data_IF_066322796270
#
_entry.id   IF_066322796270
#
_cell.length_a   1.000
_cell.length_b   1.000
_cell.length_c   1.000
_cell.angle_alpha   90.00
_cell.angle_beta   90.00
_cell.angle_gamma   90.00
#
_symmetry.space_group_name_H-M   'P 1'
#
loop_
_entity.id
_entity.type
_entity.pdbx_description
1 polymer ?
#
# COMPACT_ATOMS: atom_id res chain seq x y z
N UNK A 1 10.22 15.49 -18.09
CA UNK A 1 10.68 15.83 -16.68
C UNK A 1 9.37 16.22 -15.80
N UNK A 2 8.86 14.97 -15.78
CA UNK A 2 6.92 15.25 -14.89
C UNK A 2 7.48 14.77 -13.16
N UNK A 3 6.67 15.65 -12.31
CA UNK A 3 6.77 15.10 -10.90
C UNK A 3 5.97 13.81 -10.41
N UNK A 4 7.01 13.14 -9.67
CA UNK A 4 6.77 11.74 -9.39
C UNK A 4 6.16 11.88 -8.02
N UNK A 5 7.42 11.92 -7.06
CA UNK A 5 6.51 12.38 -5.90
C UNK A 5 6.93 13.65 -5.10
N UNK A 6 5.75 14.05 -3.97
CA UNK A 6 5.94 15.06 -3.41
C UNK A 6 5.75 15.02 -2.11
N UNK A 7 6.73 15.00 -1.10
CA UNK A 7 6.70 14.44 0.24
C UNK A 7 7.41 16.05 1.12
N UNK A 8 7.18 15.80 2.65
CA UNK A 8 7.23 16.83 3.21
C UNK A 8 8.74 16.22 4.09
N UNK A 9 9.63 17.38 3.94
CA UNK A 9 11.18 17.38 4.88
C UNK A 9 11.23 18.64 5.07
N UNK A 10 11.74 18.82 6.67
CA UNK A 10 11.64 19.78 7.62
C UNK A 10 10.89 20.45 7.40
N UNK A 11 9.23 20.47 7.74
CA UNK A 11 7.96 20.94 7.34
C UNK A 11 7.54 21.47 6.03
N UNK A 12 8.45 21.63 5.06
CA UNK A 12 7.53 21.86 3.83
C UNK A 12 7.69 20.92 2.73
N UNK A 13 6.69 20.97 1.28
CA UNK A 13 6.76 20.46 0.56
C UNK A 13 7.88 20.06 -0.71
N UNK A 14 8.47 19.17 -0.80
CA UNK A 14 9.46 19.05 -1.74
C UNK A 14 8.87 17.68 -3.22
N UNK A 15 8.92 18.62 -3.85
CA UNK A 15 9.14 17.58 -5.22
C UNK A 15 10.10 16.70 -5.48
N UNK A 16 10.26 16.05 -6.44
CA UNK A 16 10.98 14.95 -6.68
C UNK A 16 10.58 14.80 -8.69
N UNK A 17 11.10 14.70 -9.54
CA UNK A 17 11.22 14.16 -10.64
C UNK A 17 11.53 12.65 -10.97
N UNK A 18 11.17 12.28 -11.91
CA UNK A 18 11.13 10.36 -12.01
C UNK A 18 12.75 10.60 -12.07
N UNK A 19 13.49 11.39 -13.02
CA UNK A 19 14.64 11.73 -13.50
C UNK A 19 15.45 11.82 -11.92
N UNK A 20 15.21 12.78 -11.13
CA UNK A 20 15.83 12.78 -9.91
C UNK A 20 15.47 12.05 -8.92
N UNK A 21 14.56 11.20 -9.00
CA UNK A 21 14.10 9.80 -7.96
C UNK A 21 15.26 8.54 -8.75
N UNK A 22 15.29 8.47 -10.01
CA UNK A 22 16.12 7.45 -10.38
C UNK A 22 17.35 7.43 -10.40
N UNK A 23 18.01 8.97 -10.16
CA UNK A 23 19.44 8.97 -9.47
C UNK A 23 19.62 8.66 -7.88
N UNK A 24 18.65 9.75 -7.14
CA UNK A 24 18.35 8.98 -5.71
C UNK A 24 18.50 7.43 -5.58
N UNK A 25 17.98 6.96 -6.16
CA UNK A 25 17.94 5.49 -6.30
C UNK A 25 18.94 4.42 -6.63
N UNK A 26 20.02 5.18 -7.60
CA UNK A 26 20.96 4.77 -8.30
C UNK A 26 22.09 5.51 -6.94
N UNK A 27 22.02 6.16 -6.73
CA UNK A 27 23.02 6.28 -5.65
C UNK A 27 23.01 5.72 -4.57
N UNK A 28 21.84 5.39 -4.05
CA UNK A 28 21.80 4.42 -2.40
C UNK A 28 22.48 2.93 -3.03
N UNK A 29 21.86 2.67 -4.53
CA UNK A 29 21.97 1.16 -5.03
C UNK A 29 23.06 1.18 -5.22
N UNK A 30 24.30 1.92 -5.68
CA UNK A 30 25.83 2.20 -5.02
C UNK A 30 26.29 1.76 -4.59
N UNK A 31 25.88 2.36 -3.23
CA UNK A 31 25.82 2.32 -1.70
C UNK A 31 26.17 0.60 -1.33
N UNK A 32 24.83 0.26 -1.46
CA UNK A 32 24.57 -0.68 -0.97
C UNK A 32 25.33 -1.84 -1.67
N UNK A 33 26.16 -1.61 -3.15
CA UNK A 33 27.08 -2.16 -3.32
C UNK A 33 28.34 -2.19 -2.80
N UNK A 34 29.01 -1.07 -2.41
CA UNK A 34 30.05 -0.87 -1.48
C UNK A 34 30.14 -1.31 -0.53
N UNK A 35 29.00 -1.55 0.21
CA UNK A 35 28.69 -2.48 1.55
C UNK A 35 28.80 -4.10 1.22
N UNK A 36 28.89 -4.46 -0.08
CA UNK A 36 29.50 -5.94 -0.40
C UNK A 36 28.09 -6.44 -0.41
N UNK A 37 27.02 -5.76 -0.80
CA UNK A 37 25.21 -6.86 -0.64
C UNK A 37 25.42 -7.35 -1.98
N UNK A 38 25.66 -8.43 -2.22
CA UNK A 38 25.30 -9.52 -2.86
C UNK A 38 23.95 -9.61 -3.47
N UNK A 39 23.43 -10.43 -4.98
CA UNK A 39 22.35 -10.61 -5.22
C UNK A 39 21.94 -11.91 -4.58
N UNK A 40 20.76 -11.92 -3.63
CA UNK A 40 20.49 -12.73 -2.99
C UNK A 40 20.12 -12.51 -1.48
N UNK A 41 21.15 -11.62 -0.75
CA UNK A 41 21.16 -11.47 0.29
C UNK A 41 20.23 -10.30 0.88
N UNK A 42 20.15 -11.13 1.89
CA UNK A 42 18.74 -10.07 2.92
C UNK A 42 19.26 -8.99 3.55
N UNK A 43 17.94 -7.94 3.57
CA UNK A 43 18.11 -6.70 4.06
C UNK A 43 16.77 -6.34 4.80
N UNK A 44 16.87 -6.30 6.26
CA UNK A 44 15.90 -5.73 6.87
C UNK A 44 15.96 -4.68 7.14
N UNK A 45 14.33 -3.69 6.76
CA UNK A 45 14.11 -2.75 6.76
C UNK A 45 12.63 -2.28 7.26
N UNK A 46 13.47 -0.93 9.01
CA UNK A 46 12.44 -0.44 9.70
C UNK A 46 12.05 0.39 9.27
N UNK A 47 11.48 1.11 8.47
CA UNK A 47 11.09 2.91 7.96
C UNK A 47 9.60 3.05 8.06
N UNK A 48 8.92 4.19 8.48
CA UNK A 48 7.69 4.42 7.97
C UNK A 48 7.19 5.05 6.08
N UNK A 49 6.55 4.86 6.18
CA UNK A 49 6.18 5.64 4.54
C UNK A 49 6.98 6.89 4.66
N UNK A 50 7.35 6.92 3.82
CA UNK A 50 8.20 8.17 3.28
C UNK A 50 8.84 8.20 1.53
N UNK A 51 9.40 9.43 1.36
CA UNK A 51 10.48 9.15 0.27
C UNK A 51 11.37 8.40 0.18
N UNK A 52 12.39 8.03 1.41
CA UNK A 52 13.29 7.72 1.35
C UNK A 52 13.13 6.13 1.69
N UNK A 53 12.10 5.94 1.97
CA UNK A 53 11.18 4.61 1.93
C UNK A 53 11.41 3.93 0.51
N UNK A 54 11.05 4.89 -0.39
CA UNK A 54 10.50 4.00 -2.10
C UNK A 54 11.80 4.03 -2.24
N UNK A 55 12.55 5.33 -2.51
CA UNK A 55 14.27 5.03 -2.76
C UNK A 55 15.24 4.06 -2.35
N UNK A 56 14.85 3.41 -1.05
CA UNK A 56 15.85 2.59 -0.50
C UNK A 56 15.31 0.91 -0.78
N UNK A 57 14.00 1.04 -1.14
CA UNK A 57 13.42 -0.50 -1.44
C UNK A 57 13.60 -0.57 -2.49
N UNK A 58 13.50 0.56 -3.46
CA UNK A 58 14.21 0.53 -5.30
C UNK A 58 15.77 0.06 -5.57
N UNK A 59 16.36 0.55 -4.82
CA UNK A 59 17.84 -0.07 -4.53
C UNK A 59 18.03 -0.97 -4.06
N UNK A 60 17.65 -1.79 -3.26
CA UNK A 60 17.85 -2.91 -2.81
C UNK A 60 17.02 -3.77 -3.75
N UNK A 61 16.30 -3.17 -4.20
CA UNK A 61 15.91 -4.33 -5.60
C UNK A 61 16.60 -3.97 -6.90
N UNK A 62 17.25 -3.35 -7.10
CA UNK A 62 17.89 -3.12 -8.18
C UNK A 62 19.34 -3.97 -8.22
N UNK A 63 19.77 -3.74 -6.63
CA UNK A 63 20.92 -4.47 -6.29
C UNK A 63 21.07 -6.01 -6.49
N UNK A 64 19.48 -6.43 -6.56
CA UNK A 64 19.15 -7.94 -6.46
C UNK A 64 19.17 -8.39 -4.89
N UNK A 65 19.00 -7.48 -4.18
CA UNK A 65 18.80 -8.23 -2.70
C UNK A 65 17.17 -8.13 -2.15
N UNK A 66 17.06 -9.05 -0.99
CA UNK A 66 16.20 -9.49 -0.93
C UNK A 66 15.56 -8.42 0.23
N UNK A 67 14.60 -7.71 0.47
CA UNK A 67 14.11 -6.46 1.55
C UNK A 67 13.20 -7.18 2.57
N UNK A 68 13.18 -7.67 3.42
CA UNK A 68 12.72 -8.00 5.16
C UNK A 68 11.89 -6.91 5.37
N UNK A 69 10.90 -6.62 5.11
CA UNK A 69 10.30 -5.57 6.03
C UNK A 69 9.62 -5.88 7.14
N UNK A 70 9.79 -4.35 8.22
CA UNK A 70 10.32 -4.71 9.28
C UNK A 70 8.54 -3.22 10.03
N UNK A 71 7.63 -3.56 10.36
CA UNK A 71 6.66 -2.74 11.00
C UNK A 71 7.48 -1.59 11.86
N UNK A 72 7.06 -0.51 11.75
CA UNK A 72 7.53 0.48 12.55
C UNK A 72 7.26 0.64 14.59
N UNK A 73 5.89 -0.45 14.37
CA UNK A 73 5.45 -0.98 16.07
C UNK A 73 5.91 -2.00 16.41
N UNK A 74 6.59 -2.93 15.36
CA UNK A 74 7.38 -4.67 16.02
C UNK A 74 8.24 -3.86 17.12
N UNK A 75 8.13 -5.33 18.08
CA UNK A 75 8.88 -5.40 19.29
C UNK A 75 10.30 -5.64 18.87
N UNK A 76 11.12 -5.31 19.74
CA UNK A 76 12.50 -5.88 19.81
C UNK A 76 12.94 -7.69 19.50
N UNK A 77 11.93 -8.05 20.14
CA UNK A 77 12.02 -9.52 19.63
C UNK A 77 11.32 -10.09 18.42
N UNK A 78 10.12 -9.44 17.84
CA UNK A 78 9.92 -9.40 16.21
C UNK A 78 10.79 -8.84 15.15
N UNK A 79 11.71 -8.02 15.82
CA UNK A 79 12.92 -7.10 14.98
C UNK A 79 13.84 -8.16 14.82
N UNK A 80 14.53 -8.76 15.74
CA UNK A 80 15.45 -10.00 15.98
C UNK A 80 15.10 -11.31 15.15
N UNK A 81 13.58 -11.91 15.31
CA UNK A 81 13.10 -12.89 14.94
C UNK A 81 13.16 -12.88 13.01
N UNK A 82 12.88 -11.12 12.22
CA UNK A 82 12.56 -10.86 11.35
C UNK A 82 13.82 -11.27 10.32
N UNK A 83 15.02 -10.62 11.14
CA UNK A 83 16.49 -10.29 10.71
C UNK A 83 16.92 -11.56 10.30
N UNK A 84 17.00 -12.53 11.43
CA UNK A 84 17.36 -14.12 11.62
C UNK A 84 16.91 -14.78 10.68
N UNK A 85 15.50 -14.81 10.42
CA UNK A 85 14.74 -15.80 9.54
C UNK A 85 14.87 -15.20 8.00
N UNK A 86 15.20 -14.05 7.92
CA UNK A 86 15.26 -13.38 6.59
C UNK A 86 17.08 -13.63 6.44
N UNK A 87 17.87 -13.65 6.87
CA UNK A 87 19.39 -13.76 7.34
C UNK A 87 19.68 -12.36 6.84
N UNK A 88 19.25 -11.54 7.29
CA UNK A 88 19.75 -10.44 6.59
C UNK A 88 20.93 -9.84 7.13
N UNK A 89 21.95 -9.63 6.05
CA UNK A 89 23.35 -8.68 6.67
C UNK A 89 23.04 -7.31 6.99
N UNK A 90 22.00 -6.73 6.73
CA UNK A 90 22.12 -5.12 6.91
C UNK A 90 20.75 -5.30 7.49
N UNK A 91 20.37 -4.26 8.47
CA UNK A 91 19.46 -3.50 9.32
C UNK A 91 18.68 -2.11 8.83
N UNK A 92 18.15 -1.63 8.22
CA UNK A 92 17.98 -0.27 8.35
C UNK A 92 16.93 0.09 9.10
N UNK A 93 17.30 1.24 9.81
CA UNK A 93 16.05 2.47 10.91
C UNK A 93 16.06 3.39 10.30
N UNK A 94 14.89 3.97 10.21
CA UNK A 94 14.45 5.21 10.26
C UNK A 94 14.72 6.38 11.26
N UNK A 95 14.40 5.73 12.56
CA UNK A 95 14.77 6.76 13.57
C UNK A 95 16.28 6.51 14.76
N UNK A 96 16.36 6.98 15.69
CA UNK A 96 17.25 6.63 16.76
C UNK A 96 16.50 5.97 17.96
N UNK A 97 15.20 5.98 17.82
CA UNK A 97 14.29 5.07 18.74
C UNK A 97 13.62 3.44 18.29
N UNK A 98 14.22 3.41 16.83
CA UNK A 98 13.80 2.12 15.91
C UNK A 98 15.22 1.26 16.34
N UNK A 99 16.17 2.34 16.19
CA UNK A 99 17.65 2.08 16.51
C UNK A 99 17.55 1.48 18.03
N UNK A 100 17.33 1.75 18.84
CA UNK A 100 17.39 1.24 20.21
C UNK A 100 16.23 0.19 20.66
N UNK A 101 15.21 -0.17 19.65
CA UNK A 101 14.46 -1.20 19.68
C UNK A 101 15.57 -2.28 19.35
N UNK A 102 16.22 -2.03 18.07
CA UNK A 102 17.23 -3.25 17.65
C UNK A 102 18.73 -3.33 18.70
N UNK A 103 18.87 -2.99 19.45
CA UNK A 103 19.95 -2.99 19.80
C UNK A 103 20.08 -4.42 20.95
N UNK A 104 21.54 -4.84 20.65
CA UNK A 104 21.20 -6.48 20.80
C UNK A 104 21.49 -7.23 19.66
N UNK A 105 20.73 -6.83 18.71
CA UNK A 105 20.34 -7.28 17.38
C UNK A 105 21.71 -7.79 16.96
N UNK A 106 22.61 -7.27 17.17
CA UNK A 106 23.86 -7.30 16.42
C UNK A 106 25.01 -8.95 17.14
N UNK A 107 24.39 -8.96 18.34
CA UNK A 107 25.06 -10.15 19.01
C UNK A 107 24.13 -11.65 18.89
N UNK A 108 22.88 -11.47 18.88
CA UNK A 108 21.85 -12.11 18.69
C UNK A 108 21.50 -12.60 17.24
N UNK A 109 22.03 -11.95 16.27
CA UNK A 109 21.41 -12.42 14.49
C UNK A 109 22.78 -12.35 13.93
N UNK A 110 23.56 -13.35 13.73
CA UNK A 110 24.89 -14.17 13.57
C UNK A 110 25.11 -13.53 11.81
N UNK A 111 23.92 -13.10 11.11
CA UNK A 111 24.28 -13.12 9.64
C UNK A 111 24.36 -11.64 9.97
N UNK A 112 23.96 -10.85 10.68
CA UNK A 112 23.94 -8.89 10.38
C UNK A 112 25.00 -8.57 10.92
N UNK A 113 25.73 -7.65 9.93
CA UNK A 113 27.30 -7.13 9.54
C UNK A 113 26.89 -5.75 10.18
N UNK A 114 25.71 -5.24 9.54
CA UNK A 114 25.90 -3.62 9.73
C UNK A 114 24.47 -3.19 9.97
N UNK A 115 24.07 -2.24 11.23
CA UNK A 115 22.89 -1.28 11.32
C UNK A 115 23.09 0.10 11.30
N UNK A 116 21.66 0.60 10.02
CA UNK A 116 22.08 1.94 9.71
C UNK A 116 20.69 2.39 10.37
N UNK A 117 21.20 3.82 10.30
CA UNK A 117 19.87 4.72 11.36
C UNK A 117 19.88 5.80 9.88
N UNK A 118 18.93 6.32 9.17
CA UNK A 118 18.33 7.55 8.31
C UNK A 118 18.83 8.54 9.35
N UNK A 119 18.06 8.94 10.19
CA UNK A 119 18.12 9.56 11.43
C UNK A 119 19.41 10.43 11.42
N UNK A 120 20.09 9.72 11.81
CA UNK A 120 22.15 9.88 12.28
C UNK A 120 22.77 10.12 10.40
N UNK A 121 21.95 10.14 9.33
CA UNK A 121 22.58 10.54 7.88
C UNK A 121 23.22 9.09 7.61
N UNK A 122 22.67 8.20 7.69
CA UNK A 122 22.75 6.85 7.46
C UNK A 122 22.73 6.90 6.19
N UNK A 123 21.39 7.16 5.45
CA UNK A 123 21.27 7.19 4.07
C UNK A 123 22.31 8.60 2.82
N UNK A 124 22.45 8.96 3.74
CA UNK A 124 23.72 10.19 3.23
C UNK A 124 25.12 9.37 2.77
N UNK A 125 25.12 8.82 4.09
CA UNK A 125 26.43 8.30 4.18
C UNK A 125 26.53 6.72 3.31
N UNK A 126 25.46 6.18 2.57
CA UNK A 126 25.14 5.16 1.90
C UNK A 126 25.00 5.94 -0.10
N UNK A 127 24.34 7.12 0.35
CA UNK A 127 24.83 7.41 -0.61
C UNK A 127 26.17 8.02 -1.01
N UNK A 128 27.02 8.62 -0.10
CA UNK A 128 28.47 8.80 -0.04
C UNK A 128 29.57 7.61 -0.80
N UNK A 129 28.84 6.46 0.25
CA UNK A 129 30.31 5.75 -0.23
C UNK A 129 29.98 5.00 -1.80
N UNK A 130 28.76 5.23 -2.37
CA UNK A 130 28.50 5.01 -3.97
C UNK A 130 29.07 5.81 -5.24
N UNK A 131 29.33 6.72 -4.33
CA UNK A 131 30.52 7.84 -5.16
C UNK A 131 32.02 7.17 -6.20
N UNK A 132 32.20 5.69 -5.18
CA UNK A 132 33.43 4.88 -5.53
C UNK A 132 33.01 3.85 -6.44
N UNK A 133 31.48 3.02 -6.63
CA UNK A 133 31.25 2.79 -7.60
C UNK A 133 30.26 3.19 -9.01
N UNK A 134 31.06 2.75 -10.29
CA UNK A 134 31.00 3.10 -11.89
C UNK A 134 30.16 2.82 -12.46
N UNK A 135 29.52 3.23 -12.65
CA UNK A 135 27.53 3.07 -13.31
C UNK A 135 27.71 2.07 -13.98
N UNK A 136 28.72 1.52 -14.88
CA UNK A 136 28.47 -0.03 -15.51
C UNK A 136 28.75 -1.07 -14.56
N UNK A 137 29.18 -0.87 -13.23
CA UNK A 137 29.21 -1.77 -12.10
C UNK A 137 27.16 -2.15 -12.01
N UNK A 138 27.47 -0.81 -11.84
CA UNK A 138 25.62 -1.05 -11.01
C UNK A 138 24.33 -1.55 -12.79
N UNK A 139 24.82 -0.97 -13.49
CA UNK A 139 24.13 -1.59 -15.12
C UNK A 139 24.31 -2.64 -14.97
N UNK A 140 25.38 -3.43 -14.79
CA UNK A 140 25.98 -4.97 -14.41
C UNK A 140 25.14 -5.82 -13.68
N UNK A 141 24.84 -5.00 -12.43
CA UNK A 141 24.22 -5.79 -11.85
C UNK A 141 22.73 -5.50 -11.73
N UNK A 142 22.24 -5.13 -12.34
CA UNK A 142 20.40 -4.54 -12.81
C UNK A 142 20.15 -5.68 -13.40
N UNK A 143 21.09 -5.73 -14.41
CA UNK A 143 20.70 -6.80 -15.61
C UNK A 143 21.30 -8.36 -15.58
N UNK A 144 22.05 -8.33 -14.11
CA UNK A 144 21.90 -9.65 -13.43
C UNK A 144 20.46 -10.48 -12.85
N UNK A 145 20.08 -9.62 -12.50
CA UNK A 145 18.53 -9.32 -11.80
C UNK A 145 17.30 -10.11 -12.86
N UNK A 146 16.82 -11.02 -12.27
CA UNK A 146 16.15 -11.50 -13.32
C UNK A 146 14.05 -11.93 -12.20
N UNK A 147 12.99 -11.93 -12.98
CA UNK A 147 11.82 -11.49 -12.91
C UNK A 147 11.40 -12.63 -12.11
N UNK A 148 12.11 -13.91 -11.71
CA UNK A 148 12.19 -14.85 -10.62
C UNK A 148 12.50 -14.67 -9.65
N UNK A 149 13.61 -13.51 -9.39
CA UNK A 149 14.34 -13.88 -8.19
C UNK A 149 13.47 -13.00 -6.98
N UNK A 150 13.86 -13.50 -5.96
CA UNK A 150 13.10 -13.13 -4.25
C UNK A 150 13.68 -11.79 -4.50
N UNK A 151 12.78 -10.69 -4.21
CA UNK A 151 12.94 -9.27 -4.22
C UNK A 151 12.65 -9.03 -2.67
N UNK A 152 11.29 -9.65 -2.01
CA UNK A 152 11.62 -9.71 -0.96
C UNK A 152 10.70 -10.16 0.14
N UNK A 153 10.42 -10.17 1.57
CA UNK A 153 10.38 -11.32 2.25
C UNK A 153 9.36 -9.84 3.18
N UNK A 154 7.59 -10.80 3.11
CA UNK A 154 6.54 -9.79 3.91
C UNK A 154 6.06 -10.16 5.08
N UNK A 155 6.30 -10.07 6.15
CA UNK A 155 6.08 -10.65 7.42
C UNK A 155 4.55 -10.38 7.64
N UNK A 156 3.74 -11.26 7.92
CA UNK A 156 2.46 -11.40 8.20
C UNK A 156 2.41 -11.32 9.98
N UNK A 157 1.25 -10.98 10.69
CA UNK A 157 1.20 -11.33 11.56
C UNK A 157 -0.25 -12.48 11.90
N UNK A 158 0.41 -14.13 11.51
CA UNK A 158 -0.46 -14.42 11.86
C UNK A 158 -0.97 -14.26 13.20
N UNK A 159 -2.49 -15.39 13.86
CA UNK A 159 -2.85 -15.53 14.70
C UNK A 159 -2.33 -16.40 15.66
N UNK A 160 -1.05 -16.63 15.36
CA UNK A 160 -0.44 -18.20 16.28
C UNK A 160 1.13 -17.73 16.12
N UNK A 161 1.59 -17.38 17.34
CA UNK A 161 2.77 -17.11 18.05
C UNK A 161 4.07 -16.55 16.94
N UNK A 162 4.28 -16.76 15.88
CA UNK A 162 5.81 -16.03 14.50
C UNK A 162 5.14 -15.30 13.94
N UNK A 163 5.50 -14.24 13.40
CA UNK A 163 5.56 -13.69 11.73
C UNK A 163 5.51 -15.15 10.54
N UNK A 164 4.59 -15.39 10.18
CA UNK A 164 4.87 -15.73 8.39
C UNK A 164 5.73 -15.14 7.54
N UNK A 165 6.87 -15.44 6.83
CA UNK A 165 7.76 -14.76 5.70
C UNK A 165 6.88 -15.00 4.31
N UNK A 166 6.47 -13.84 3.92
CA UNK A 166 5.74 -14.52 2.81
C UNK A 166 6.74 -13.86 1.23
N UNK A 167 6.91 -15.39 0.92
CA UNK A 167 8.00 -14.64 -0.34
C UNK A 167 7.74 -14.20 -1.48
N UNK A 168 8.38 -12.83 -2.65
CA UNK A 168 7.52 -12.33 -3.08
C UNK A 168 8.70 -12.15 -4.12
N UNK A 169 8.78 -12.28 -5.36
CA UNK A 169 9.99 -12.62 -6.66
C UNK A 169 9.22 -10.87 -7.20
N UNK A 170 10.46 -10.36 -8.16
CA UNK A 170 10.16 -8.78 -9.38
C UNK A 170 9.33 -9.71 -9.85
N UNK A 171 8.20 -10.88 -10.45
CA UNK A 171 7.32 -11.00 -11.70
C UNK A 171 6.18 -10.36 -10.85
N UNK A 172 5.70 -10.96 -9.35
CA UNK A 172 4.67 -10.61 -8.37
C UNK A 172 4.32 -10.00 -8.43
N UNK A 173 5.80 -8.66 -8.40
CA UNK A 173 5.11 -7.22 -8.24
C UNK A 173 4.88 -6.21 -9.87
N UNK A 174 5.68 -6.83 -10.78
CA UNK A 174 5.56 -6.88 -12.21
C UNK A 174 4.42 -7.37 -12.46
N UNK A 175 3.99 -8.02 -12.23
CA UNK A 175 2.52 -8.71 -12.75
C UNK A 175 1.03 -7.99 -11.98
N UNK A 176 1.50 -7.61 -10.59
CA UNK A 176 0.52 -6.72 -10.55
C UNK A 176 0.51 -5.03 -10.82
N UNK A 177 1.74 -4.72 -10.62
CA UNK A 177 1.86 -2.82 -11.12
C UNK A 177 1.46 -2.83 -12.77
N UNK A 178 1.58 -3.68 -13.75
CA UNK A 178 1.27 -3.39 -15.40
C UNK A 178 -0.17 -4.15 -15.66
N UNK A 179 -0.62 -4.96 -14.98
CA UNK A 179 -1.98 -5.70 -15.28
C UNK A 179 -3.05 -4.11 -14.88
N UNK A 180 -2.95 -3.90 -13.88
CA UNK A 180 -4.03 -2.52 -13.74
C UNK A 180 -4.08 -1.67 -14.48
N UNK A 181 -3.04 -1.08 -15.29
CA UNK A 181 -2.69 0.03 -15.88
C UNK A 181 -3.54 0.20 -17.14
N UNK A 182 -3.86 -1.13 -17.65
CA UNK A 182 -4.25 -1.84 -18.82
C UNK A 182 -6.03 -2.05 -18.91
N UNK A 183 -6.35 -2.26 -17.92
CA UNK A 183 -7.77 -2.28 -17.60
C UNK A 183 -8.41 -1.15 -16.99
N UNK A 184 -7.73 -0.08 -16.09
CA UNK A 184 -8.64 1.04 -15.71
C UNK A 184 -7.83 2.28 -16.39
N UNK A 185 -7.40 2.52 -17.80
CA UNK A 185 -6.63 3.25 -18.06
C UNK A 185 -7.17 4.64 -18.03
N UNK A 186 -8.46 5.03 -18.20
CA UNK A 186 -9.20 6.21 -18.06
C UNK A 186 -8.59 7.07 -16.38
N UNK A 187 -7.83 5.94 -15.30
CA UNK A 187 -7.62 6.08 -14.11
C UNK A 187 -6.49 6.25 -13.86
N UNK A 188 -5.69 5.42 -14.88
CA UNK A 188 -4.41 5.06 -14.25
C UNK A 188 -3.52 5.67 -15.63
N UNK A 189 -3.88 6.07 -16.50
CA UNK A 189 -3.61 6.60 -17.40
C UNK A 189 -3.43 7.92 -17.98
N UNK A 190 -4.59 8.68 -16.84
CA UNK A 190 -4.35 10.32 -16.73
C UNK A 190 -3.67 10.81 -15.77
N UNK A 191 -2.30 11.33 -16.63
CA UNK A 191 -1.47 11.91 -15.42
C UNK A 191 -1.70 13.20 -14.77
N UNK A 192 -3.55 13.82 -14.69
CA UNK A 192 -3.67 14.51 -14.17
C UNK A 192 -4.13 13.91 -12.71
N UNK A 193 -4.23 12.19 -12.59
CA UNK A 193 -4.37 12.08 -11.62
C UNK A 193 -2.96 12.46 -10.76
N UNK A 194 -3.48 11.94 -8.85
CA UNK A 194 -2.70 12.08 -7.71
C UNK A 194 -3.14 11.02 -7.39
N UNK A 195 -2.03 10.56 -6.40
CA UNK A 195 -2.43 9.52 -5.35
C UNK A 195 -1.69 10.51 -4.17
N UNK A 196 -2.26 10.05 -3.17
CA UNK A 196 -2.09 10.43 -1.21
C UNK A 196 -1.84 9.12 -0.57
N UNK A 197 -0.45 8.42 -0.67
CA UNK A 197 0.39 7.57 0.57
C UNK A 197 -0.04 7.67 1.67
N UNK A 198 -0.42 7.29 2.55
CA UNK A 198 -0.17 7.39 3.91
C UNK A 198 -0.20 5.47 4.45
N UNK A 199 -1.05 4.75 3.89
CA UNK A 199 -0.43 3.26 4.57
C UNK A 199 0.99 3.17 4.79
N UNK A 200 1.20 2.07 5.74
CA UNK A 200 2.88 1.42 6.31
C UNK A 200 2.75 0.78 4.91
N UNK A 201 3.81 1.03 3.67
CA UNK A 201 4.74 0.48 3.04
C UNK A 201 5.18 -0.52 3.35
N UNK A 202 5.75 -1.23 4.75
CA UNK A 202 6.19 -2.13 4.97
C UNK A 202 4.81 -3.56 4.79
N UNK A 203 3.95 -3.13 4.20
CA UNK A 203 2.78 -3.44 4.50
C UNK A 203 2.56 -3.71 3.05
N UNK A 204 2.33 -5.21 2.27
CA UNK A 204 1.92 -5.68 0.65
C UNK A 204 1.10 -4.39 -0.31
N UNK A 205 -0.38 -3.98 0.31
CA UNK A 205 -0.99 -3.32 -0.14
C UNK A 205 -0.57 -1.85 -0.57
N UNK A 206 0.30 -1.44 0.46
CA UNK A 206 0.01 0.06 -0.34
C UNK A 206 1.06 -0.21 -1.18
N UNK A 207 2.16 -0.66 -0.62
CA UNK A 207 3.65 -0.96 -1.35
C UNK A 207 3.47 -1.55 -2.87
N UNK A 208 2.57 -2.40 -3.00
CA UNK A 208 1.97 -2.71 -4.54
C UNK A 208 1.50 -1.94 -5.40
N UNK A 209 0.66 -0.93 -4.30
CA UNK A 209 -0.47 0.13 -4.84
C UNK A 209 0.18 1.04 -5.47
N UNK A 210 2.04 1.75 -4.71
CA UNK A 210 2.70 2.59 -5.17
C UNK A 210 3.60 1.99 -6.16
N UNK A 211 3.53 0.43 -6.89
CA UNK A 211 4.56 0.09 -7.75
C UNK A 211 3.22 0.55 -9.32
N UNK A 212 2.43 -0.14 -8.73
CA UNK A 212 1.32 0.38 -9.79
C UNK A 212 0.55 2.33 -10.35
N UNK A 213 1.23 2.97 -9.19
CA UNK A 213 1.11 4.19 -9.53
C UNK A 213 2.62 5.14 -10.22
N UNK A 214 3.77 4.42 -9.80
CA UNK A 214 4.94 4.24 -10.49
C UNK A 214 4.83 4.33 -11.66
N UNK A 215 4.64 2.38 -12.34
CA UNK A 215 4.03 2.00 -13.43
C UNK A 215 3.09 3.00 -14.07
N UNK A 216 2.39 3.57 -13.82
CA UNK A 216 1.33 4.55 -14.32
C UNK A 216 1.84 5.89 -14.42
N UNK A 217 3.37 6.34 -14.03
CA UNK A 217 3.37 7.64 -13.84
C UNK A 217 2.67 8.62 -13.44
N UNK A 218 2.30 8.44 -12.30
CA UNK A 218 1.15 8.87 -11.71
C UNK A 218 1.86 10.23 -10.60
N UNK A 219 1.75 11.53 -10.29
CA UNK A 219 2.03 11.75 -9.09
C UNK A 219 1.66 11.39 -7.90
N UNK A 220 2.61 11.31 -7.19
CA UNK A 220 2.34 10.88 -5.60
C UNK A 220 2.95 11.67 -4.88
N UNK A 221 1.69 11.93 -3.95
CA UNK A 221 1.65 12.63 -2.29
C UNK A 221 2.06 11.42 -1.64
N UNK A 222 2.81 11.79 -0.17
CA UNK A 222 3.50 11.00 0.68
C UNK A 222 2.93 12.11 1.91
N UNK A 223 2.04 11.37 2.74
CA UNK A 223 1.89 11.91 3.83
C UNK A 223 2.51 12.04 5.01
N UNK A 224 3.04 12.75 6.03
CA UNK A 224 3.45 12.07 7.41
C UNK A 224 2.87 11.28 8.30
N UNK A 225 1.61 11.13 7.71
CA UNK A 225 1.22 9.87 8.97
C UNK A 225 -0.30 10.11 9.38
N UNK A 226 -0.60 9.19 9.51
CA UNK A 226 -2.49 9.55 10.24
C UNK A 226 -2.79 10.64 10.76
N UNK A 227 -2.00 11.33 11.88
CA UNK A 227 -2.28 12.69 12.38
C UNK A 227 -2.12 13.71 11.35
N UNK A 228 -1.46 14.19 10.54
CA UNK A 228 -1.46 14.65 9.51
C UNK A 228 -2.26 14.99 8.47
N UNK A 229 -3.04 13.39 8.08
CA UNK A 229 -3.62 13.24 7.35
C UNK A 229 -4.51 14.41 6.61
N UNK A 230 -5.51 14.75 7.52
CA UNK A 230 -6.41 15.87 6.97
C UNK A 230 -5.72 16.93 6.81
N UNK A 231 -4.56 17.65 6.66
CA UNK A 231 -4.24 18.67 6.82
C UNK A 231 -3.59 18.51 4.82
N UNK A 232 -2.90 17.03 4.75
CA UNK A 232 -2.58 16.69 3.66
C UNK A 232 -3.29 16.65 2.69
N UNK A 233 -4.64 15.96 2.95
CA UNK A 233 -5.55 15.57 1.92
C UNK A 233 -5.88 17.12 1.33
N UNK A 234 -5.92 18.13 2.08
CA UNK A 234 -6.25 19.78 1.63
C UNK A 234 -4.99 19.86 0.90
N UNK A 235 -3.60 19.70 0.57
CA UNK A 235 -2.74 19.71 0.24
C UNK A 235 -2.48 19.48 -1.02
N UNK A 236 -2.55 17.95 -1.19
CA UNK A 236 -2.93 16.78 -2.47
C UNK A 236 -3.35 16.95 -3.34
N UNK A 237 -4.83 17.35 -2.77
CA UNK A 237 -6.42 16.71 -2.94
C UNK A 237 -6.36 16.07 -4.41
N UNK A 238 -6.10 14.50 -3.81
CA UNK A 238 -5.88 13.36 -4.43
C UNK A 238 -7.03 12.97 -5.20
N UNK A 239 -6.85 12.19 -5.80
CA UNK A 239 -8.35 11.99 -7.43
C UNK A 239 -7.82 10.48 -6.96
N UNK A 240 -7.01 9.53 -6.45
CA UNK A 240 -7.27 8.26 -6.46
C UNK A 240 -6.63 7.98 -4.83
N UNK A 241 -7.07 7.11 -3.73
CA UNK A 241 -6.75 6.77 -2.70
C UNK A 241 -6.94 5.91 -2.09
N UNK A 242 -5.87 5.50 -1.27
CA UNK A 242 -5.83 3.93 -0.59
C UNK A 242 -6.47 4.04 0.57
N UNK A 243 -7.53 3.26 1.23
CA UNK A 243 -7.39 3.40 2.58
C UNK A 243 -7.60 2.09 3.00
N UNK A 244 -7.86 1.88 4.76
CA UNK A 244 -8.51 0.88 5.10
C UNK A 244 -9.72 1.45 6.23
N UNK A 245 -11.03 0.46 6.46
CA UNK A 245 -12.24 0.68 7.14
C UNK A 245 -11.97 1.85 7.89
N UNK A 246 -11.20 1.88 8.69
CA UNK A 246 -11.04 2.45 10.14
C UNK A 246 -11.00 4.01 9.58
N UNK A 247 -10.47 4.41 8.48
CA UNK A 247 -10.23 5.96 8.12
C UNK A 247 -11.54 6.20 7.85
N UNK A 248 -12.30 5.67 6.76
CA UNK A 248 -13.64 6.23 6.89
C UNK A 248 -14.44 6.01 7.84
N UNK A 249 -14.60 5.07 9.48
CA UNK A 249 -15.21 4.88 10.50
C UNK A 249 -14.62 6.67 10.81
N UNK A 250 -14.00 7.14 11.03
CA UNK A 250 -12.78 8.37 11.48
C UNK A 250 -13.62 9.49 10.89
N UNK A 251 -13.10 9.42 9.66
CA UNK A 251 -14.26 10.43 9.03
C UNK A 251 -16.03 10.21 8.90
N UNK A 252 -16.19 9.12 9.52
CA UNK A 252 -17.97 9.58 9.25
C UNK A 252 -18.48 9.80 10.95
N UNK A 253 -17.13 9.60 11.70
CA UNK A 253 -17.54 10.01 13.14
C UNK A 253 -17.40 11.40 13.16
N UNK A 254 -15.90 11.89 12.84
CA UNK A 254 -15.80 13.17 12.82
C UNK A 254 -17.03 13.81 11.99
N UNK A 255 -17.69 13.50 11.12
CA UNK A 255 -19.02 14.42 10.46
C UNK A 255 -20.00 14.82 11.12
N UNK A 256 -20.48 13.32 12.05
CA UNK A 256 -21.79 12.98 12.50
C UNK A 256 -21.39 14.15 13.99
N UNK A 257 -20.35 14.13 14.36
CA UNK A 257 -19.66 14.86 15.84
C UNK A 257 -19.82 16.45 15.52
N UNK A 258 -19.30 17.21 14.37
CA UNK A 258 -19.87 18.31 13.66
C UNK A 258 -21.01 18.61 13.89
N UNK A 259 -21.75 17.42 12.89
CA UNK A 259 -23.56 17.81 13.12
C UNK A 259 -24.08 18.00 14.31
N UNK A 260 -23.50 17.38 15.29
CA UNK A 260 -23.70 17.39 17.01
C UNK A 260 -25.33 16.62 16.86
N UNK A 261 -25.89 17.50 17.90
CA UNK A 261 -27.27 17.07 18.43
C UNK A 261 -28.21 17.76 18.10
N UNK A 262 -28.91 18.72 17.72
CA UNK A 262 -29.87 19.56 16.98
C UNK A 262 -30.66 19.58 15.92
N UNK A 263 -31.00 20.30 14.84
CA UNK A 263 -31.19 20.43 13.49
C UNK A 263 -30.22 19.79 12.48
N UNK A 264 -29.06 20.10 12.50
CA UNK A 264 -28.12 19.73 12.26
C UNK A 264 -27.88 17.76 12.07
N UNK A 265 -27.49 17.79 13.52
CA UNK A 265 -27.75 16.22 13.58
C UNK A 265 -28.47 15.01 13.12
N UNK A 266 -29.59 15.51 13.07
CA UNK A 266 -31.32 15.31 12.52
C UNK A 266 -31.21 15.11 11.17
N UNK A 267 -30.59 16.79 10.27
CA UNK A 267 -30.37 16.15 8.68
C UNK A 267 -29.39 15.52 8.25
N UNK A 268 -28.13 14.98 9.29
CA UNK A 268 -27.46 14.61 9.25
C UNK A 268 -27.47 12.94 9.02
N UNK A 269 -28.63 12.71 10.09
CA UNK A 269 -28.85 11.24 10.04
C UNK A 269 -29.93 10.93 9.16
N UNK A 270 -30.67 11.52 8.46
CA UNK A 270 -31.32 11.98 7.30
C UNK A 270 -30.99 11.92 6.02
N UNK A 271 -29.41 12.65 5.91
CA UNK A 271 -28.89 12.29 5.09
C UNK A 271 -27.89 10.69 4.81
N UNK A 272 -27.25 10.18 5.81
CA UNK A 272 -27.12 9.02 5.52
C UNK A 272 -28.19 8.10 5.20
N UNK A 273 -29.69 7.87 6.22
CA UNK A 273 -30.35 7.21 5.57
C UNK A 273 -31.15 7.59 3.70
N UNK A 274 -31.08 8.65 3.59
CA UNK A 274 -31.20 8.85 2.22
C UNK A 274 -30.00 8.23 0.89
N UNK A 275 -28.58 8.51 1.38
CA UNK A 275 -27.83 8.28 0.52
C UNK A 275 -27.52 6.37 0.79
N UNK A 276 -27.78 5.74 2.04
CA UNK A 276 -27.92 4.22 2.22
C UNK A 276 -29.25 3.79 1.05
N UNK A 277 -30.37 4.42 1.23
CA UNK A 277 -31.49 3.64 0.18
C UNK A 277 -31.50 3.96 -1.19
N UNK A 278 -30.86 5.05 -1.62
CA UNK A 278 -30.35 5.38 -2.97
C UNK A 278 -29.53 4.03 -3.17
N UNK A 279 -27.96 3.96 -2.54
CA UNK A 279 -27.84 2.49 -3.22
C UNK A 279 -27.76 1.33 -2.69
N UNK A 280 -29.12 1.24 -1.91
CA UNK A 280 -29.57 -0.35 -1.68
C UNK A 280 -30.27 -0.49 -3.01
N UNK A 281 -31.01 0.72 -3.72
CA UNK A 281 -31.86 0.56 -4.97
C UNK A 281 -31.02 0.17 -6.36
N UNK A 282 -29.93 1.07 -6.18
CA UNK A 282 -28.76 0.63 -6.93
C UNK A 282 -27.98 -0.77 -7.19
N UNK A 283 -27.95 -1.14 -6.30
CA UNK A 283 -27.46 -2.61 -5.86
C UNK A 283 -28.23 -4.06 -6.01
N UNK A 284 -29.98 -3.16 -5.94
CA UNK A 284 -30.71 -4.54 -5.82
C UNK A 284 -31.60 -4.18 -7.29
N UNK A 285 -32.05 -3.21 -7.87
CA UNK A 285 -32.32 -3.18 -8.93
C UNK A 285 -31.57 -2.24 -9.95
N UNK A 286 -30.13 -2.12 -10.10
CA UNK A 286 -29.35 -1.70 -11.24
C UNK A 286 -29.70 0.24 -11.26
N UNK A 287 -30.58 0.37 -10.61
CA UNK A 287 -30.81 2.01 -10.59
C UNK A 287 -31.66 2.27 -9.97
N UNK A 288 -31.30 3.86 -8.59
CA UNK A 288 -32.22 4.30 -7.79
C UNK A 288 -34.01 4.87 -8.75
N UNK A 289 -34.99 4.68 -8.44
CA UNK A 289 -36.25 5.23 -8.15
C UNK A 289 -36.24 6.58 -8.25
N UNK A 290 -36.92 7.58 -9.38
CA UNK A 290 -37.26 8.91 -9.21
C UNK A 290 -37.48 9.44 -7.44
N UNK A 291 -38.44 8.70 -6.58
CA UNK A 291 -38.06 9.61 -5.31
C UNK A 291 -37.12 9.36 -4.11
N UNK A 292 -36.66 8.20 -4.84
CA UNK A 292 -35.35 8.09 -3.80
C UNK A 292 -33.90 9.32 -4.48
N UNK A 293 -34.14 9.31 -6.01
CA UNK A 293 -32.91 10.02 -6.11
C UNK A 293 -33.93 11.73 -5.75
N UNK A 294 -34.60 11.91 -5.73
CA UNK A 294 -34.94 13.04 -4.86
C UNK A 294 -34.61 13.51 -3.84
N UNK A 295 -34.75 12.42 -2.82
CA UNK A 295 -34.45 12.70 -1.44
C UNK A 295 -32.77 12.50 -1.15
N UNK A 296 -32.29 12.06 -2.06
CA UNK A 296 -30.89 11.63 -1.82
C UNK A 296 -30.54 13.31 -2.37
N UNK A 297 -30.66 13.86 -2.98
CA UNK A 297 -30.14 15.28 -4.11
C UNK A 297 -30.58 16.50 -3.05
N UNK A 298 -31.69 15.97 -2.03
CA UNK A 298 -31.96 17.26 -1.40
C UNK A 298 -30.64 17.56 -0.63
N UNK A 299 -30.51 16.42 -0.26
CA UNK A 299 -29.10 16.89 0.71
C UNK A 299 -27.74 17.22 -0.06
N UNK A 300 -27.39 16.89 -1.16
CA UNK A 300 -26.65 17.18 -1.91
C UNK A 300 -25.88 18.75 -1.30
N UNK A 301 -26.57 20.10 -1.74
CA UNK A 301 -26.02 21.04 -1.34
C UNK A 301 -25.92 21.52 0.16
N UNK A 302 -26.43 20.75 1.16
CA UNK A 302 -26.30 20.64 2.60
C UNK A 302 -25.22 20.15 3.26
N UNK A 303 -25.09 18.72 2.87
CA UNK A 303 -24.57 17.57 3.77
C UNK A 303 -23.11 17.02 2.90
N UNK A 304 -23.53 16.60 1.98
CA UNK A 304 -22.60 15.86 1.38
C UNK A 304 -21.57 16.59 0.80
N UNK A 305 -21.06 18.12 0.24
CA UNK A 305 -20.03 18.25 -0.04
C UNK A 305 -19.20 18.42 1.27
N UNK A 306 -18.98 18.58 2.21
CA UNK A 306 -18.59 18.60 3.55
C UNK A 306 -17.11 17.59 3.39
N UNK A 307 -18.87 16.68 3.10
CA UNK A 307 -17.86 15.30 3.17
C UNK A 307 -16.67 15.12 2.09
N UNK A 308 -16.89 15.21 0.69
CA UNK A 308 -16.55 15.50 -0.14
C UNK A 308 -14.78 16.12 -0.19
N UNK A 309 -15.31 17.41 1.06
CA UNK A 309 -14.17 18.30 0.81
C UNK A 309 -13.45 18.06 1.45
N UNK A 310 -13.72 17.02 2.62
CA UNK A 310 -12.32 16.44 3.82
C UNK A 310 -11.98 15.44 3.07
N UNK A 311 -11.95 15.12 2.33
CA UNK A 311 -11.63 13.62 1.17
C UNK A 311 -10.72 14.40 0.12
N UNK A 312 -10.49 15.80 0.06
CA UNK A 312 -9.58 16.65 -0.88
C UNK A 312 -10.42 17.23 -1.66
N UNK A 313 -11.96 16.82 -2.10
CA UNK A 313 -13.10 17.26 -2.84
C UNK A 313 -12.65 17.14 -4.61
N UNK A 314 -11.40 16.14 -4.91
CA UNK A 314 -11.38 15.83 -6.14
C UNK A 314 -11.39 14.10 -6.14
N UNK A 315 -11.86 13.35 -5.46
CA UNK A 315 -11.84 11.58 -5.46
C UNK A 315 -12.04 11.25 -6.66
N UNK A 316 -11.39 10.84 -7.68
CA UNK A 316 -11.99 9.92 -8.07
C UNK A 316 -12.91 8.61 -7.97
N UNK A 317 -11.51 8.06 -7.40
CA UNK A 317 -11.60 6.42 -7.00
C UNK A 317 -10.83 6.19 -5.06
N UNK A 318 -11.65 5.50 -4.23
CA UNK A 318 -10.94 5.23 -3.70
C UNK A 318 -11.08 4.59 -3.00
N UNK A 319 -9.83 3.16 -3.13
CA UNK A 319 -10.11 2.03 -3.03
C UNK A 319 -9.60 1.84 -0.72
N UNK A 320 -11.00 1.00 -0.93
CA UNK A 320 -10.84 0.25 0.75
C UNK A 320 -10.47 -1.40 0.66
N UNK A 321 -9.34 -1.54 1.68
CA UNK A 321 -9.02 -2.70 1.48
C UNK A 321 -8.40 -2.81 2.94
N UNK A 322 -7.65 -4.48 3.04
CA UNK A 322 -7.09 -4.79 3.98
C UNK A 322 -8.22 -5.32 5.47
N UNK A 323 -9.34 -5.29 5.33
CA UNK A 323 -10.23 -5.56 6.32
C UNK A 323 -11.68 -5.25 5.72
N UNK A 324 -12.29 -5.85 6.49
CA UNK A 324 -14.25 -5.87 5.85
C UNK A 324 -14.55 -4.47 6.29
N UNK A 325 -15.20 -3.75 5.42
CA UNK A 325 -15.41 -2.64 5.35
C UNK A 325 -17.45 -2.66 5.73
N UNK A 326 -18.01 -2.35 6.23
CA UNK A 326 -19.56 -2.25 6.77
C UNK A 326 -20.03 -1.77 5.32
N UNK A 327 -21.44 -2.60 5.40
CA UNK A 327 -21.72 -2.04 4.11
C UNK A 327 -22.63 -0.83 4.00
N UNK A 328 -23.12 -0.65 5.21
CA UNK A 328 -24.05 0.13 5.38
C UNK A 328 -22.96 1.67 5.44
N UNK A 329 -22.13 1.80 5.81
CA UNK A 329 -20.79 2.84 5.78
C UNK A 329 -20.36 2.84 3.97
N UNK A 330 -19.89 1.55 3.47
CA UNK A 330 -19.90 2.07 2.11
C UNK A 330 -21.34 2.41 1.47
N UNK A 331 -22.31 1.51 1.44
CA UNK A 331 -24.00 2.87 1.20
C UNK A 331 -23.73 4.27 1.31
N UNK A 332 -23.62 4.35 2.70
CA UNK A 332 -23.36 5.90 2.85
C UNK A 332 -22.95 7.02 2.33
N UNK A 333 -20.97 6.58 2.04
CA UNK A 333 -20.06 6.77 1.37
C UNK A 333 -20.38 7.05 -0.09
N UNK A 334 -20.44 6.23 -0.64
CA UNK A 334 -21.10 6.19 -2.36
C UNK A 334 -22.40 6.69 -2.40
N UNK A 335 -23.59 7.14 -1.94
CA UNK A 335 -24.68 7.69 -1.44
C UNK A 335 -24.31 9.09 -1.82
N UNK A 336 -23.51 9.55 -0.77
CA UNK A 336 -23.46 11.00 -0.81
C UNK A 336 -22.20 11.49 -1.93
N UNK A 337 -21.65 10.59 -2.87
CA UNK A 337 -21.24 10.64 -4.10
C UNK A 337 -19.50 10.82 -3.45
N UNK A 338 -19.21 9.72 -2.94
CA UNK A 338 -17.94 10.00 -2.18
C UNK A 338 -17.27 8.14 -3.20
N UNK A 339 -16.66 8.23 -3.77
CA UNK A 339 -16.40 7.19 -4.51
C UNK A 339 -15.55 6.24 -4.23
N UNK A 340 -16.16 5.13 -3.02
CA UNK A 340 -15.53 4.27 -2.22
C UNK A 340 -15.58 3.03 -3.04
N UNK A 341 -14.57 2.27 -2.99
CA UNK A 341 -14.59 0.56 -3.82
C UNK A 341 -13.79 -0.33 -2.92
N UNK A 342 -14.46 -1.43 -2.65
CA UNK A 342 -13.93 -2.63 -1.90
C UNK A 342 -12.47 -3.26 -3.09
N UNK A 343 -11.80 -3.30 -2.10
CA UNK A 343 -10.82 -4.55 -2.92
C UNK A 343 -10.28 -5.41 -1.74
N UNK A 344 -10.26 -7.03 -2.39
CA UNK A 344 -9.73 -8.13 -1.36
C UNK A 344 -8.60 -8.59 -2.28
N UNK A 345 -7.84 -9.03 -1.04
CA UNK A 345 -6.27 -9.85 -0.99
C UNK A 345 -5.88 -10.05 0.40
N UNK A 346 -4.65 -10.72 -0.05
CA UNK A 346 -3.84 -11.02 1.07
C UNK A 346 -2.45 -10.52 0.65
N UNK A 347 -1.32 -10.66 2.04
CA UNK A 347 0.04 -11.21 1.48
C UNK A 347 0.18 -11.42 0.14
N UNK A 348 -0.07 -12.72 0.72
CA UNK A 348 0.20 -14.08 -0.67
C UNK A 348 -0.51 -13.99 -1.60
N UNK A 349 -1.07 -12.79 -2.11
CA UNK A 349 -1.82 -12.45 -3.69
C UNK A 349 -0.98 -11.34 -4.10
N UNK A 350 -0.21 -10.56 -3.62
CA UNK A 350 1.15 -9.17 -3.62
C UNK A 350 0.06 -8.49 -3.44
N UNK A 351 -1.19 -8.41 -2.28
CA UNK A 351 -2.42 -7.45 -2.39
C UNK A 351 -3.53 -7.60 -3.14
N UNK A 352 -4.07 -6.89 -3.50
CA UNK A 352 -5.66 -6.95 -4.37
C UNK A 352 -5.00 -8.43 -5.30
N UNK A 353 -6.33 -8.96 -4.96
CA UNK A 353 -7.22 -10.48 -6.16
C UNK A 353 -8.40 -10.35 -6.72
N UNK A 354 -9.52 -9.34 -6.14
CA UNK A 354 -10.48 -9.19 -6.35
C UNK A 354 -11.01 -7.36 -5.64
N UNK A 355 -11.65 -7.07 -6.53
CA UNK A 355 -11.55 -5.47 -6.24
C UNK A 355 -12.81 -5.19 -6.85
N UNK A 356 -13.75 -3.70 -6.58
CA UNK A 356 -14.98 -3.43 -7.29
C UNK A 356 -14.33 -2.28 -8.11
N UNK A 357 -14.55 -2.53 -9.46
CA UNK A 357 -14.10 -1.63 -10.88
C UNK A 357 -15.15 -0.51 -11.59
N UNK A 358 -14.61 0.40 -11.99
CA UNK A 358 -15.57 1.53 -12.78
C UNK A 358 -16.20 0.52 -14.13
N UNK A 359 -17.34 1.34 -13.61
CA UNK A 359 -18.65 0.52 -15.15
C UNK A 359 -19.00 -0.96 -14.59
N UNK A 360 -18.69 -1.26 -13.73
CA UNK A 360 -19.00 -2.58 -13.15
C UNK A 360 -20.38 -2.32 -12.66
N UNK A 361 -21.57 -3.30 -12.79
CA UNK A 361 -22.61 -3.34 -11.88
C UNK A 361 -22.11 -3.42 -10.14
N UNK A 362 -22.61 -2.22 -9.34
CA UNK A 362 -22.19 -2.75 -7.73
C UNK A 362 -23.58 -3.38 -7.09
N UNK A 363 -22.53 -4.44 -6.26
CA UNK A 363 -23.50 -4.92 -5.59
C UNK A 363 -22.95 -4.71 -4.11
N UNK A 364 -23.76 -4.17 -3.22
CA UNK A 364 -23.62 -4.24 -1.75
C UNK A 364 -23.48 -5.85 -1.13
N UNK A 365 -22.20 -5.24 -0.55
CA UNK A 365 -21.41 -6.40 0.46
C UNK A 365 -20.61 -7.57 -0.30
N UNK A 366 -20.27 -7.09 -1.87
CA UNK A 366 -19.63 -7.63 -2.81
C UNK A 366 -17.66 -7.30 -2.67
N UNK A 367 -16.93 -7.90 -2.93
CA UNK A 367 -15.69 -7.31 -3.11
C UNK A 367 -15.05 -6.74 -4.90
N UNK A 368 -16.24 -7.25 -5.49
CA UNK A 368 -15.95 -7.15 -6.82
C UNK A 368 -15.52 -8.37 -7.58
N UNK A 369 -14.88 -8.14 -8.90
CA UNK A 369 -14.58 -9.00 -9.73
C UNK A 369 -13.06 -9.64 -9.50
N UNK A 370 -12.40 -10.59 -9.93
CA UNK A 370 -10.92 -11.27 -9.97
C UNK A 370 -10.30 -9.81 -10.80
N UNK A 371 -9.15 -9.64 -9.59
CA UNK A 371 -7.89 -8.83 -10.41
C UNK A 371 -7.35 -9.54 -11.65
N UNK A 372 -6.82 -8.74 -12.51
CA UNK A 372 -6.61 -8.87 -14.30
C UNK A 372 -5.34 -10.29 -13.38
N UNK A 373 -5.17 -11.09 -14.46
CA UNK A 373 -3.68 -12.40 -14.05
C UNK A 373 -4.68 -13.13 -12.51
N UNK A 374 -5.71 -12.95 -11.97
CA UNK A 374 -5.96 -14.45 -11.47
C UNK A 374 -7.29 -14.64 -11.42
N UNK A 375 -7.55 -15.75 -10.96
CA UNK A 375 -8.70 -16.82 -11.42
C UNK A 375 -9.27 -16.92 -9.48
N UNK A 376 -10.25 -16.78 -9.58
CA UNK A 376 -11.13 -17.35 -8.04
C UNK A 376 -11.92 -18.32 -8.24
N UNK A 377 -12.10 -19.15 -7.64
CA UNK A 377 -12.88 -20.21 -7.41
C UNK A 377 -13.60 -20.28 -5.63
N UNK A 378 -14.61 -20.73 -5.93
CA UNK A 378 -15.80 -20.72 -3.80
C UNK A 378 -15.10 -22.40 -3.78
N UNK A 379 -14.41 -23.11 -2.72
CA UNK A 379 -14.73 -24.43 -2.50
C UNK A 379 -15.96 -24.90 -2.05
N UNK A 380 -16.28 -26.05 -1.70
CA UNK A 380 -17.57 -26.56 -1.10
C UNK A 380 -18.40 -25.76 0.15
N UNK A 381 -16.96 -25.97 0.58
CA UNK A 381 -16.86 -25.26 2.45
C UNK A 381 -17.02 -24.10 2.54
N UNK A 382 -16.96 -22.54 0.92
CA UNK A 382 -17.23 -21.93 1.06
C UNK A 382 -15.85 -20.94 1.50
N UNK A 383 -14.37 -22.00 1.31
CA UNK A 383 -13.33 -20.79 1.22
C UNK A 383 -13.11 -20.26 -0.02
N UNK A 384 -12.27 -19.31 -0.27
CA UNK A 384 -12.10 -18.35 -0.99
C UNK A 384 -11.05 -18.99 -1.56
N UNK A 385 -10.94 -19.50 -3.28
CA UNK A 385 -9.20 -20.14 -3.48
C UNK A 385 -8.54 -19.12 -4.75
N UNK A 386 -7.56 -19.42 -4.49
CA UNK A 386 -6.82 -17.99 -5.35
C UNK A 386 -5.57 -18.63 -6.47
N UNK A 387 -5.98 -18.15 -7.69
CA UNK A 387 -4.75 -18.71 -8.53
C UNK A 387 -4.70 -17.78 -9.68
N UNK A 388 -3.01 -17.21 -9.73
CA UNK A 388 -2.36 -16.74 -10.99
C UNK A 388 -0.83 -16.13 -10.53
N UNK A 389 -0.62 -15.31 -11.15
CA UNK A 389 0.95 -15.04 -11.70
C UNK A 389 1.76 -14.12 -10.24
N UNK A 390 0.61 -13.19 -9.28
CA UNK A 390 0.98 -12.64 -8.47
C UNK A 390 0.72 -13.15 -6.91
N UNK A 391 0.06 -14.91 -6.95
CA UNK A 391 0.27 -15.74 -5.98
C UNK A 391 1.70 -16.05 -5.34
N UNK A 392 1.86 -16.13 -4.39
CA UNK A 392 3.12 -16.51 -3.36
C UNK A 392 3.73 -17.66 -3.71
N UNK A 393 4.73 -18.03 -4.05
CA UNK A 393 5.42 -19.48 -4.58
C UNK A 393 5.65 -20.48 -3.11
N UNK A 394 5.61 -19.12 -1.87
CA UNK A 394 6.23 -20.27 -0.61
C UNK A 394 6.24 -19.39 1.10
N UNK A 395 5.40 -19.72 1.87
CA UNK A 395 6.38 -19.25 3.36
C UNK A 395 7.59 -19.00 3.16
N UNK A 396 8.52 -18.14 3.63
CA UNK A 396 10.25 -18.55 4.09
C UNK A 396 10.93 -19.71 5.08
N UNK A 397 11.37 -20.65 5.24
CA UNK A 397 11.94 -21.32 5.84
C UNK A 397 10.83 -22.16 6.51
N UNK A 398 9.32 -22.07 5.66
CA UNK A 398 7.83 -22.88 6.49
C UNK A 398 7.44 -23.93 5.29
N UNK A 399 7.85 -24.73 5.01
CA UNK A 399 7.30 -25.94 4.04
C UNK A 399 5.59 -26.31 5.12
N UNK A 400 5.66 -26.76 6.45
CA UNK A 400 4.53 -27.09 6.35
C UNK A 400 3.08 -26.14 6.39
N UNK A 401 3.82 -25.05 6.51
CA UNK A 401 2.72 -24.00 6.18
C UNK A 401 2.77 -23.56 4.79
N UNK A 402 3.39 -23.80 4.03
CA UNK A 402 3.61 -23.33 2.65
C UNK A 402 2.45 -25.12 2.31
N UNK A 403 2.67 -26.10 2.18
CA UNK A 403 1.69 -26.71 2.68
C UNK A 403 0.31 -27.10 2.39
N UNK A 404 0.00 -26.48 3.69
CA UNK A 404 -1.11 -26.41 3.87
C UNK A 404 -2.06 -24.93 3.31
N UNK A 405 -1.27 -24.14 2.57
CA UNK A 405 -1.94 -23.39 1.98
C UNK A 405 -2.30 -23.36 0.26
N UNK A 406 -1.93 -24.41 -0.26
CA UNK A 406 -1.61 -25.05 -1.68
C UNK A 406 -2.85 -26.27 -1.30
N UNK A 407 -3.86 -26.14 -2.76
CA UNK A 407 -4.88 -27.30 -2.53
C UNK A 407 -3.48 -28.17 -3.61
N UNK A 408 -3.79 -29.56 -3.85
CA UNK A 408 -3.37 -30.82 -4.86
C UNK A 408 -2.97 -30.29 -6.07
N UNK A 409 -4.24 -29.60 -6.84
CA UNK A 409 -4.41 -28.68 -7.66
C UNK A 409 -3.76 -27.36 -8.20
N UNK A 410 -3.16 -27.01 -6.99
CA UNK A 410 -2.21 -25.82 -7.04
C UNK A 410 -2.90 -23.99 -7.09
N UNK A 411 -4.13 -24.49 -6.51
CA UNK A 411 -4.70 -23.64 -6.12
C UNK A 411 -4.30 -22.71 -4.38
#
# INVERSE_FOLDING_TARGET
DEPLYTFKQDGDWHTKTANETLADIRAVAKGLLHYGLKKGDGVAFMCRTSYAWDVFDAAVMACGGVLATIYDTDSAEQIRNIVNNSDARLLVVETTDMKAKADGAETECPTLEHIVCFETGGLDEIKAYGSGVSDEALDARIDSVQKTDLCSIVYTSGSTAAPKGVEMTHEHYCATAFNLPDYMPELLHDKKNTVLLFLPQAHSFARAINYICVASNLHIYIAQGIKTLTADLQVAKPTIMIVVPRVLEKVYNAASQKAGHGAKGVAFAAAVVAAQNYMKEVSTKGKAGTLTKARRAAFDPVVYPSLREVLGGRAKWIVAGGAPLDPELLAFFRGAGVPVYEGYGLTETTAPCAFNVLGVPYHQGSVGIAFPGFELRIAEDGEIQVKGASVFPKYHKNGEATEDSFTEDGW
#
